data_IF_372338733389
#
_entry.id   IF_372338733389
#
_cell.length_a   1.000
_cell.length_b   1.000
_cell.length_c   1.000
_cell.angle_alpha   90.00
_cell.angle_beta   90.00
_cell.angle_gamma   90.00
#
_symmetry.space_group_name_H-M   'P 1'
#
loop_
_entity.id
_entity.type
_entity.pdbx_description
1 polymer ?
#
# COMPACT_ATOMS: atom_id res chain seq x y z
N UNK A 1 -15.11 44.97 25.81
CA UNK A 1 -14.91 44.82 24.26
C UNK A 1 -14.04 43.45 23.57
N UNK A 2 -12.62 42.88 24.72
CA UNK A 2 -11.64 42.40 24.42
C UNK A 2 -12.04 40.64 24.26
N UNK A 3 -13.05 40.45 25.09
CA UNK A 3 -13.34 39.21 24.80
C UNK A 3 -13.65 38.55 23.77
N UNK A 4 -14.31 39.50 22.75
CA UNK A 4 -15.20 38.81 21.45
C UNK A 4 -13.54 38.36 20.69
N UNK A 5 -12.05 39.26 20.30
CA UNK A 5 -11.34 39.52 19.88
C UNK A 5 -10.45 37.97 20.41
N UNK A 6 -10.19 37.71 21.58
CA UNK A 6 -9.53 36.39 21.87
C UNK A 6 -10.43 35.12 20.97
N UNK A 7 -11.70 35.27 21.67
CA UNK A 7 -12.46 33.95 20.87
C UNK A 7 -12.23 33.63 19.47
N UNK A 8 -12.18 35.10 18.60
CA UNK A 8 -12.11 34.97 17.33
C UNK A 8 -10.81 34.65 16.72
N UNK A 9 -9.97 35.08 17.44
CA UNK A 9 -8.15 34.76 17.32
C UNK A 9 -8.45 33.08 17.46
N UNK A 10 -8.61 32.60 18.64
CA UNK A 10 -8.49 31.32 18.49
C UNK A 10 -9.53 30.59 17.91
N UNK A 11 -10.33 31.11 16.88
CA UNK A 11 -11.14 30.32 16.18
C UNK A 11 -10.33 30.38 14.91
N UNK A 12 -9.94 31.00 14.73
CA UNK A 12 -8.63 31.59 13.70
C UNK A 12 -7.57 30.12 13.08
N UNK A 13 -6.84 30.32 15.05
CA UNK A 13 -5.68 29.54 15.39
C UNK A 13 -6.18 28.37 15.14
N UNK A 14 -7.74 27.73 15.72
CA UNK A 14 -7.86 26.29 15.07
C UNK A 14 -8.22 25.71 13.89
N UNK A 15 -8.27 26.69 12.89
CA UNK A 15 -8.12 26.36 11.58
C UNK A 15 -7.07 26.01 10.82
N UNK A 16 -6.23 26.38 11.22
CA UNK A 16 -4.49 26.54 10.98
C UNK A 16 -3.96 25.07 11.48
N UNK A 17 -4.34 24.80 12.59
CA UNK A 17 -4.06 23.64 13.02
C UNK A 17 -4.54 22.20 12.42
N UNK A 18 -3.36 21.81 11.65
CA UNK A 18 -3.88 20.24 11.59
C UNK A 18 -3.81 19.27 12.32
N UNK A 19 -4.65 18.10 12.15
CA UNK A 19 -4.52 17.01 13.04
C UNK A 19 -4.79 16.05 12.66
N UNK A 20 -4.94 14.97 13.64
CA UNK A 20 -4.63 13.32 12.81
C UNK A 20 -5.74 12.66 13.87
N UNK A 21 -6.86 11.71 13.60
CA UNK A 21 -7.45 10.86 13.95
C UNK A 21 -7.23 8.92 14.21
N UNK A 22 -7.13 8.65 15.09
CA UNK A 22 -7.02 7.41 14.90
C UNK A 22 -8.33 6.52 14.44
N UNK A 23 -8.81 5.58 13.63
CA UNK A 23 -9.76 5.16 13.57
C UNK A 23 -9.62 3.42 13.80
N UNK A 24 -10.88 3.07 14.71
CA UNK A 24 -10.72 1.58 14.63
C UNK A 24 -11.87 1.21 13.27
N UNK A 25 -11.20 0.16 12.22
CA UNK A 25 -11.65 0.02 10.79
C UNK A 25 -12.59 -1.12 10.86
N UNK A 26 -12.59 -2.31 11.73
CA UNK A 26 -13.21 -3.48 12.22
C UNK A 26 -13.88 -3.90 13.25
N UNK A 27 -14.67 -4.63 13.74
CA UNK A 27 -15.87 -4.87 14.94
C UNK A 27 -14.81 -5.63 15.85
N UNK A 28 -13.39 -6.18 15.38
CA UNK A 28 -12.92 -6.78 16.08
C UNK A 28 -11.60 -6.37 17.03
N UNK A 29 -11.15 -5.47 16.55
CA UNK A 29 -10.32 -4.53 16.87
C UNK A 29 -10.78 -3.13 18.30
N UNK A 30 -12.06 -2.79 16.99
CA UNK A 30 -13.46 -2.21 18.38
C UNK A 30 -13.66 -2.97 19.59
N UNK A 31 -13.90 -4.17 19.39
CA UNK A 31 -14.22 -4.96 20.79
C UNK A 31 -12.83 -5.40 21.69
N UNK A 32 -11.21 -5.07 20.89
CA UNK A 32 -10.71 -5.46 21.34
C UNK A 32 -10.10 -3.75 21.95
N UNK A 33 -10.05 -2.95 22.25
CA UNK A 33 -9.95 -1.50 22.74
C UNK A 33 -11.83 -1.54 23.72
N UNK A 34 -12.42 -2.48 23.79
CA UNK A 34 -13.29 -2.19 25.34
C UNK A 34 -12.71 -2.94 26.09
N UNK A 35 -11.50 -3.77 26.11
CA UNK A 35 -10.95 -3.79 27.67
C UNK A 35 -10.57 -2.96 28.24
N UNK A 36 -10.54 -1.86 28.07
CA UNK A 36 -10.05 -0.58 28.38
C UNK A 36 -11.07 0.16 29.06
N UNK A 37 -11.54 0.58 30.25
CA UNK A 37 -12.66 1.30 30.93
C UNK A 37 -12.59 2.80 30.64
N UNK A 38 -11.61 3.35 29.91
CA UNK A 38 -11.58 4.86 29.28
C UNK A 38 -12.54 4.63 27.98
N UNK A 39 -12.62 2.97 27.24
CA UNK A 39 -13.45 3.55 25.90
C UNK A 39 -14.64 2.95 26.07
N UNK A 40 -15.65 4.20 26.27
CA UNK A 40 -16.96 3.94 26.54
C UNK A 40 -17.92 3.79 25.39
N UNK A 41 -17.46 3.33 24.18
CA UNK A 41 -18.82 2.90 23.14
C UNK A 41 -18.58 1.44 23.06
N UNK A 42 -20.16 1.45 22.81
CA UNK A 42 -20.49 0.26 23.04
C UNK A 42 -21.24 -0.40 21.93
N UNK A 43 -20.98 0.06 20.53
CA UNK A 43 -21.34 -0.54 19.48
C UNK A 43 -20.64 0.28 18.53
N UNK A 44 -19.73 -0.50 17.15
CA UNK A 44 -18.71 -0.07 16.25
C UNK A 44 -19.56 0.67 15.44
N UNK A 45 -20.48 0.17 14.86
CA UNK A 45 -21.33 1.56 13.97
C UNK A 45 -21.47 2.96 14.72
N UNK A 46 -22.03 2.50 16.02
CA UNK A 46 -22.45 4.26 16.85
C UNK A 46 -20.97 4.51 16.81
N UNK A 47 -19.64 3.89 17.30
CA UNK A 47 -18.62 4.57 17.14
C UNK A 47 -18.30 5.47 15.96
N UNK A 48 -18.39 4.56 14.66
CA UNK A 48 -17.72 5.28 13.17
C UNK A 48 -19.07 6.25 12.72
N UNK A 49 -20.50 6.46 13.57
CA UNK A 49 -20.89 7.53 13.02
C UNK A 49 -20.77 8.48 14.00
N UNK A 50 -20.57 8.01 15.33
CA UNK A 50 -20.23 9.57 16.16
C UNK A 50 -18.64 10.07 15.88
N UNK A 51 -17.57 9.35 15.40
CA UNK A 51 -16.40 9.60 14.93
C UNK A 51 -16.52 10.62 13.59
N UNK A 52 -17.63 9.93 12.86
CA UNK A 52 -17.74 10.88 11.90
C UNK A 52 -18.29 12.36 12.03
N UNK A 53 -19.48 12.12 12.14
CA UNK A 53 -20.25 13.72 13.22
C UNK A 53 -18.80 14.73 13.69
N UNK A 54 -17.43 14.50 14.19
CA UNK A 54 -16.92 15.01 14.66
C UNK A 54 -16.11 15.39 13.55
N UNK A 55 -15.75 14.59 12.77
CA UNK A 55 -14.80 15.08 11.18
C UNK A 55 -15.65 16.17 10.52
N UNK A 56 -16.81 15.95 10.19
CA UNK A 56 -18.11 16.79 9.76
C UNK A 56 -17.59 18.13 10.60
N UNK A 57 -17.33 18.20 11.81
CA UNK A 57 -17.67 19.10 11.99
C UNK A 57 -16.32 20.28 11.81
N UNK A 58 -14.99 19.14 12.07
CA UNK A 58 -13.77 20.07 11.97
C UNK A 58 -14.01 19.90 10.73
N UNK A 59 -14.03 19.21 9.52
CA UNK A 59 -14.17 20.10 8.07
C UNK A 59 -15.20 21.26 7.99
N UNK A 60 -16.19 21.66 8.45
CA UNK A 60 -16.70 22.50 8.33
C UNK A 60 -16.18 23.52 9.27
N UNK A 61 -15.30 23.33 9.81
CA UNK A 61 -14.53 24.63 10.87
C UNK A 61 -13.40 25.50 9.88
N UNK A 62 -13.32 24.45 8.94
CA UNK A 62 -11.87 24.53 7.94
C UNK A 62 -10.30 23.97 8.67
N UNK A 63 -10.70 22.88 9.41
CA UNK A 63 -9.41 22.39 10.00
C UNK A 63 -8.86 21.31 9.10
N UNK A 64 -7.94 21.20 8.87
CA UNK A 64 -7.14 19.97 8.06
C UNK A 64 -7.16 18.63 8.91
N UNK A 65 -7.73 17.66 8.49
CA UNK A 65 -7.97 16.07 9.25
C UNK A 65 -7.48 15.11 8.94
N UNK A 66 -6.56 14.12 9.01
CA UNK A 66 -5.91 12.93 8.69
C UNK A 66 -6.18 11.92 9.60
N UNK A 67 -6.75 10.48 8.69
CA UNK A 67 -7.18 9.77 9.26
C UNK A 67 -5.90 8.79 9.32
N UNK A 68 -5.68 8.22 10.64
CA UNK A 68 -4.91 6.63 10.70
C UNK A 68 -5.59 5.22 11.30
N UNK A 69 -5.20 4.49 11.18
CA UNK A 69 -5.70 3.10 11.18
C UNK A 69 -5.21 2.71 12.77
N UNK A 70 -5.70 2.04 13.77
CA UNK A 70 -5.74 2.86 15.40
C UNK A 70 -5.58 0.63 15.76
N UNK A 71 -4.85 0.41 15.53
CA UNK A 71 -4.70 -1.11 15.58
C UNK A 71 -4.52 -1.11 17.11
N UNK A 72 -4.92 -1.89 18.12
CA UNK A 72 -5.24 -1.93 19.44
C UNK A 72 -4.42 -2.85 20.21
N UNK A 73 -3.49 -3.83 19.41
CA UNK A 73 -2.27 -4.10 20.05
C UNK A 73 -0.94 -3.57 19.50
N UNK A 74 -0.93 -2.99 18.25
CA UNK A 74 0.15 -1.79 18.68
C UNK A 74 0.33 -0.94 19.86
N UNK A 75 -1.09 -0.17 19.76
CA UNK A 75 -1.49 0.56 20.89
C UNK A 75 -1.05 0.32 22.62
N UNK A 76 -0.97 -1.06 22.61
CA UNK A 76 -0.97 -2.29 23.96
C UNK A 76 0.89 -1.86 24.10
N UNK A 77 1.56 -2.33 22.93
CA UNK A 77 2.85 -2.72 22.90
C UNK A 77 3.00 -1.04 22.97
N UNK A 78 2.68 -0.32 22.15
CA UNK A 78 3.29 1.40 22.58
C UNK A 78 3.31 1.94 23.65
N UNK A 79 2.43 1.18 24.74
CA UNK A 79 1.74 1.69 26.33
C UNK A 79 2.93 0.88 26.95
N UNK A 80 3.24 -0.33 26.41
CA UNK A 80 4.42 -0.94 27.55
C UNK A 80 5.74 -0.03 27.05
N UNK A 81 6.00 -0.31 26.10
CA UNK A 81 7.74 0.42 25.82
C UNK A 81 7.66 1.56 26.13
N UNK A 82 6.64 2.71 26.40
CA UNK A 82 6.98 4.00 26.51
C UNK A 82 6.68 3.91 28.11
N UNK A 83 6.28 2.69 28.97
CA UNK A 83 5.79 2.74 30.16
C UNK A 83 4.53 4.10 31.18
N UNK A 84 3.85 4.05 29.38
CA UNK A 84 2.36 5.00 29.61
C UNK A 84 1.24 4.21 30.14
N UNK A 85 0.47 4.58 30.72
CA UNK A 85 -0.47 3.77 31.26
C UNK A 85 -1.86 4.06 30.32
N UNK A 86 -2.30 2.91 29.36
CA UNK A 86 -3.09 2.84 27.71
C UNK A 86 -4.59 3.44 29.32
N UNK A 87 -5.00 3.07 30.08
CA UNK A 87 -6.35 4.23 31.26
C UNK A 87 -6.13 5.71 30.52
N UNK A 88 -5.03 6.24 30.79
CA UNK A 88 -4.76 7.62 31.33
C UNK A 88 -5.17 8.44 30.04
N UNK A 89 -6.04 9.46 29.98
CA UNK A 89 -7.00 10.34 29.38
C UNK A 89 -6.25 10.64 27.71
N UNK A 90 -4.99 10.85 28.28
CA UNK A 90 -3.80 11.08 27.22
C UNK A 90 -3.39 10.54 26.02
N UNK A 91 -3.16 9.42 26.12
CA UNK A 91 -3.02 7.71 25.98
C UNK A 91 -2.77 7.71 24.64
N UNK A 92 -4.20 7.44 24.16
CA UNK A 92 -4.41 7.16 22.78
C UNK A 92 -4.14 8.67 21.78
N UNK A 93 -4.38 9.72 22.62
CA UNK A 93 -3.50 10.87 21.86
C UNK A 93 -2.04 10.98 21.63
N UNK A 94 -1.62 10.05 22.46
CA UNK A 94 -0.35 10.33 22.12
C UNK A 94 0.21 8.90 21.13
N UNK A 95 -0.40 8.17 20.96
CA UNK A 95 -0.59 7.21 20.36
C UNK A 95 -0.83 7.48 18.56
N UNK A 96 -2.07 8.44 18.59
CA UNK A 96 -2.29 9.17 17.77
C UNK A 96 -1.30 9.79 16.87
N UNK A 97 -0.35 10.40 17.82
CA UNK A 97 0.49 11.22 17.40
C UNK A 97 1.81 10.39 16.60
N UNK A 98 1.65 9.33 17.24
CA UNK A 98 3.12 8.43 16.82
C UNK A 98 2.73 7.99 15.41
N UNK A 99 1.12 7.17 14.79
CA UNK A 99 0.69 7.39 13.68
C UNK A 99 0.82 8.20 13.04
N UNK A 100 0.58 9.33 13.53
CA UNK A 100 0.97 10.31 12.61
C UNK A 100 1.94 11.15 11.93
N UNK A 101 2.80 10.54 12.71
CA UNK A 101 4.39 10.50 12.39
C UNK A 101 4.99 9.69 11.75
N UNK A 102 4.57 8.30 12.00
CA UNK A 102 5.70 7.13 11.83
C UNK A 102 4.54 6.09 10.80
N UNK A 103 3.10 6.64 11.01
CA UNK A 103 2.60 5.35 10.30
C UNK A 103 1.80 6.26 8.81
N UNK A 104 0.77 5.32 8.59
CA UNK A 104 0.39 5.95 6.83
C UNK A 104 -1.05 6.74 7.29
N UNK A 105 -1.05 7.62 6.82
CA UNK A 105 -2.57 8.62 7.11
C UNK A 105 -3.43 8.86 5.81
N UNK A 106 -4.51 8.91 5.09
CA UNK A 106 -5.26 9.64 4.27
C UNK A 106 -5.86 10.97 4.50
N UNK A 107 -5.92 12.47 3.85
CA UNK A 107 -6.71 13.27 4.40
C UNK A 107 -8.34 13.09 4.24
N UNK A 108 -8.80 13.59 4.96
CA UNK A 108 -9.97 13.36 5.46
C UNK A 108 -10.80 15.05 4.59
N UNK A 109 -11.15 14.97 3.80
CA UNK A 109 -12.11 15.88 2.59
C UNK A 109 -14.07 15.63 2.59
N UNK A 110 -14.25 14.89 3.73
CA UNK A 110 -15.52 15.22 4.21
C UNK A 110 -16.54 14.30 3.24
N UNK A 111 -15.75 13.41 2.76
CA UNK A 111 -16.68 11.88 2.50
C UNK A 111 -17.21 10.86 3.73
N UNK A 112 -18.16 10.16 3.45
CA UNK A 112 -18.47 9.41 4.65
C UNK A 112 -17.38 8.26 4.92
N UNK A 113 -17.06 7.91 6.20
CA UNK A 113 -15.92 6.81 6.82
C UNK A 113 -16.20 5.63 6.09
N UNK A 114 -17.31 5.37 5.49
CA UNK A 114 -17.51 3.98 4.72
C UNK A 114 -16.93 3.73 3.40
N UNK A 115 -16.68 4.49 2.81
CA UNK A 115 -15.78 5.26 1.69
C UNK A 115 -14.23 5.21 1.89
N UNK A 116 -13.93 5.89 2.71
CA UNK A 116 -12.44 5.82 3.57
C UNK A 116 -11.86 4.53 3.90
N UNK A 117 -12.43 3.87 4.44
CA UNK A 117 -11.96 2.66 5.37
C UNK A 117 -11.80 1.77 4.70
N UNK A 118 -12.21 1.33 3.40
CA UNK A 118 -11.13 0.50 2.58
C UNK A 118 -9.83 0.73 2.29
N UNK A 119 -9.66 2.20 1.86
CA UNK A 119 -8.48 3.04 1.59
C UNK A 119 -7.80 2.95 2.62
N UNK A 120 -7.85 3.26 3.80
CA UNK A 120 -7.34 3.20 4.60
C UNK A 120 -6.76 1.92 5.70
N UNK A 121 -7.47 0.83 5.40
CA UNK A 121 -7.16 -0.58 5.15
C UNK A 121 -6.09 -0.91 4.59
N UNK A 122 -6.43 -0.68 3.45
CA UNK A 122 -4.99 -1.07 2.00
C UNK A 122 -3.80 -0.10 2.27
N UNK A 123 -3.80 1.04 2.33
CA UNK A 123 -2.84 1.88 2.63
C UNK A 123 -1.74 1.45 4.16
N UNK A 124 -2.30 0.86 5.24
CA UNK A 124 -1.92 0.15 6.66
C UNK A 124 -1.42 -1.43 5.67
N UNK A 125 -2.13 -2.19 5.36
CA UNK A 125 -1.30 -2.91 4.74
C UNK A 125 -0.26 -3.39 3.76
N UNK A 126 -0.32 -1.89 2.63
CA UNK A 126 0.23 -1.70 2.07
C UNK A 126 1.47 -1.31 2.84
N UNK A 127 1.73 -0.51 3.63
CA UNK A 127 2.96 -0.31 4.44
C UNK A 127 3.73 -1.48 5.12
N UNK A 128 2.78 -2.18 5.96
CA UNK A 128 3.28 -3.30 6.39
C UNK A 128 3.76 -4.57 5.61
N UNK A 129 3.52 -4.43 4.25
CA UNK A 129 4.23 -5.23 2.95
C UNK A 129 5.39 -4.38 3.07
N UNK A 130 5.63 -3.38 2.83
CA UNK A 130 6.73 -2.99 2.18
C UNK A 130 8.06 -3.06 3.85
N UNK A 131 7.58 -2.67 5.17
CA UNK A 131 8.40 -2.67 6.15
C UNK A 131 8.75 -4.33 6.12
N UNK A 132 7.78 -5.66 5.95
CA UNK A 132 8.25 -6.92 5.88
C UNK A 132 9.30 -6.85 4.21
N UNK A 133 8.97 -6.70 3.27
CA UNK A 133 9.95 -7.13 2.52
C UNK A 133 11.16 -6.16 2.59
N UNK A 134 11.23 -4.65 3.13
CA UNK A 134 12.46 -4.24 3.66
C UNK A 134 13.18 -5.25 4.82
N UNK A 135 12.57 -5.73 5.34
CA UNK A 135 12.93 -6.78 7.03
C UNK A 135 13.91 -7.34 6.06
N UNK A 136 13.19 -8.59 5.15
CA UNK A 136 14.07 -9.61 4.23
C UNK A 136 14.79 -9.25 3.62
N UNK A 137 15.07 -8.39 2.69
CA UNK A 137 15.86 -8.02 1.69
C UNK A 137 17.10 -7.36 3.23
N UNK A 138 16.92 -6.82 3.98
CA UNK A 138 18.05 -6.37 4.72
C UNK A 138 18.55 -7.75 5.53
N UNK A 139 17.96 -8.30 5.93
CA UNK A 139 18.44 -9.92 6.02
C UNK A 139 19.09 -10.41 5.55
N UNK A 140 18.82 -10.96 4.08
CA UNK A 140 19.60 -11.27 3.07
C UNK A 140 21.57 -10.83 3.10
N UNK A 141 21.78 -9.78 3.47
CA UNK A 141 23.04 -9.09 3.37
C UNK A 141 24.12 -9.27 2.29
N UNK A 142 25.55 -9.59 2.84
CA UNK A 142 26.64 -9.19 1.55
C UNK A 142 26.80 -10.45 1.05
N UNK A 143 26.94 -10.69 -0.31
CA UNK A 143 27.01 -11.73 -1.34
C UNK A 143 28.94 -12.84 -0.68
N UNK A 144 28.43 -13.72 -0.47
CA UNK A 144 29.73 -14.62 0.20
C UNK A 144 31.31 -14.39 -0.93
N UNK A 145 30.80 -14.03 -2.13
CA UNK A 145 31.49 -14.59 -2.87
C UNK A 145 31.94 -12.93 -3.52
N UNK A 146 31.53 -11.67 -3.53
CA UNK A 146 32.03 -10.89 -4.50
C UNK A 146 31.59 -9.38 -3.04
N UNK A 147 31.09 -9.77 -1.72
CA UNK A 147 30.92 -8.33 -1.23
C UNK A 147 29.33 -8.23 -1.37
N UNK A 148 29.21 -7.78 -2.57
CA UNK A 148 27.94 -7.13 -2.75
C UNK A 148 26.77 -7.32 -1.94
N UNK A 149 25.84 -6.57 -1.01
CA UNK A 149 24.69 -6.74 -0.75
C UNK A 149 23.46 -6.78 -1.72
N UNK A 150 23.13 -8.09 -0.92
CA UNK A 150 22.06 -8.85 -2.26
C UNK A 150 20.96 -7.91 -1.81
N UNK A 151 20.27 -7.38 -1.07
CA UNK A 151 18.85 -6.94 -1.22
C UNK A 151 19.12 -5.71 -1.66
N UNK A 152 20.20 -5.01 -1.45
CA UNK A 152 20.48 -3.66 -2.50
C UNK A 152 20.76 -3.65 -4.02
N UNK A 153 21.38 -4.54 -4.33
CA UNK A 153 21.48 -4.90 -5.47
C UNK A 153 20.01 -5.59 -6.26
N UNK A 154 19.51 -6.31 -5.67
CA UNK A 154 18.55 -6.79 -5.97
C UNK A 154 17.04 -5.53 -6.04
N UNK A 155 17.10 -4.83 -5.41
CA UNK A 155 16.09 -3.47 -5.17
C UNK A 155 16.65 -2.49 -6.27
N UNK A 156 17.73 -2.78 -7.31
CA UNK A 156 17.80 -1.38 -8.07
C UNK A 156 17.50 -2.46 -9.16
N UNK A 157 17.26 -3.69 -9.14
CA UNK A 157 17.34 -4.36 -10.55
C UNK A 157 15.97 -4.46 -10.49
N UNK A 158 15.19 -4.99 -9.14
CA UNK A 158 13.50 -4.19 -9.70
C UNK A 158 13.24 -3.01 -10.20
N UNK A 159 13.47 -1.95 -9.43
CA UNK A 159 13.25 -0.37 -10.43
C UNK A 159 13.58 -0.69 -11.79
N UNK A 160 14.96 -1.13 -12.24
CA UNK A 160 14.97 -1.14 -13.38
C UNK A 160 13.82 -1.92 -14.68
N UNK A 161 13.85 -2.90 -13.69
CA UNK A 161 12.39 -4.08 -14.58
C UNK A 161 11.29 -2.90 -14.45
N UNK A 162 10.87 -2.78 -13.31
CA UNK A 162 9.59 -1.74 -13.04
C UNK A 162 9.66 -0.97 -14.20
N UNK A 163 10.49 0.02 -14.33
CA UNK A 163 10.70 1.57 -15.23
C UNK A 163 10.28 0.43 -16.86
N UNK A 164 10.99 -0.20 -17.19
CA UNK A 164 10.95 -1.34 -18.35
C UNK A 164 9.46 -1.47 -18.66
N UNK A 165 9.04 -2.24 -17.63
CA UNK A 165 7.54 -2.58 -17.84
C UNK A 165 6.33 -1.32 -18.01
N UNK A 166 6.73 -0.25 -17.36
CA UNK A 166 6.15 1.36 -17.50
C UNK A 166 6.16 1.66 -18.83
N UNK A 167 7.61 1.82 -19.32
CA UNK A 167 7.93 2.33 -20.32
C UNK A 167 7.51 1.22 -21.80
N UNK A 168 6.92 0.19 -21.65
CA UNK A 168 6.94 -0.94 -22.95
C UNK A 168 5.35 -1.20 -22.65
N UNK A 169 4.65 -0.41 -21.86
CA UNK A 169 3.01 0.03 -21.67
C UNK A 169 2.92 0.30 -22.42
N UNK A 170 1.66 0.37 -23.54
CA UNK A 170 0.74 1.10 -24.15
C UNK A 170 -0.07 2.41 -23.18
N UNK A 171 -0.22 3.06 -24.09
CA UNK A 171 -0.74 4.39 -23.19
C UNK A 171 -2.16 4.69 -22.62
N UNK A 172 -2.46 4.91 -21.23
CA UNK A 172 -3.77 4.56 -20.40
C UNK A 172 -3.29 4.34 -19.17
N UNK A 173 -4.38 4.26 -18.62
CA UNK A 173 -4.52 4.29 -17.12
C UNK A 173 -3.88 2.54 -16.82
N UNK A 174 -2.40 2.24 -16.35
CA UNK A 174 -1.93 1.39 -15.72
C UNK A 174 -2.46 0.36 -14.38
N UNK A 175 -2.63 -0.22 -14.09
CA UNK A 175 -2.95 -1.29 -13.08
C UNK A 175 -1.79 -2.71 -13.02
N UNK A 176 -0.98 -2.45 -12.11
CA UNK A 176 0.22 -3.34 -11.92
C UNK A 176 -0.12 -4.56 -10.97
N UNK A 177 0.08 -6.08 -10.79
CA UNK A 177 0.21 -6.97 -9.30
C UNK A 177 1.47 -7.44 -9.65
N UNK A 178 2.18 -7.43 -8.43
CA UNK A 178 3.02 -8.56 -8.41
C UNK A 178 2.39 -9.10 -7.02
N UNK A 179 3.24 -10.69 -7.08
CA UNK A 179 2.55 -11.48 -6.08
C UNK A 179 4.49 -12.45 -6.18
N UNK A 180 4.55 -12.74 -4.89
CA UNK A 180 5.88 -13.75 -4.62
C UNK A 180 5.47 -14.46 -3.26
N UNK A 181 5.51 -15.80 -3.98
CA UNK A 181 5.69 -16.45 -2.84
C UNK A 181 6.64 -16.46 -1.97
N UNK A 182 6.15 -16.78 -0.49
CA UNK A 182 7.32 -16.74 0.29
C UNK A 182 6.69 -16.93 1.73
N UNK A 183 7.01 -17.86 2.67
CA UNK A 183 7.04 -18.25 3.86
C UNK A 183 6.34 -16.57 4.60
N UNK A 184 5.22 -16.07 5.33
CA UNK A 184 4.15 -17.42 6.52
C UNK A 184 3.01 -17.60 4.85
N UNK A 185 3.18 -15.77 4.14
CA UNK A 185 2.09 -15.88 2.81
C UNK A 185 2.61 -15.02 1.61
N UNK A 186 2.33 -15.45 0.60
CA UNK A 186 2.60 -15.20 -0.26
C UNK A 186 2.15 -13.43 -0.24
N UNK A 187 2.99 -12.45 -0.79
CA UNK A 187 3.04 -11.07 -0.56
C UNK A 187 2.85 -10.87 -2.19
N UNK A 188 1.61 -9.31 -2.23
CA UNK A 188 1.03 -9.00 -3.23
C UNK A 188 1.13 -7.78 -2.87
N UNK A 189 1.30 -6.46 -4.06
CA UNK A 189 1.48 -5.49 -3.91
C UNK A 189 1.18 -4.93 -5.64
N UNK A 190 0.54 -3.68 -5.29
CA UNK A 190 -0.23 -2.98 -6.37
C UNK A 190 0.21 -1.65 -6.87
N UNK A 191 0.23 -1.67 -8.21
CA UNK A 191 0.99 -0.14 -8.44
C UNK A 191 0.58 0.23 -9.05
N UNK A 192 -0.43 1.44 -9.50
CA UNK A 192 -1.46 2.26 -9.96
C UNK A 192 -0.14 3.37 -10.80
N UNK A 193 -0.47 3.51 -12.37
CA UNK A 193 0.24 4.69 -13.18
C UNK A 193 -0.96 5.18 -14.10
N UNK A 194 -0.98 5.72 -13.95
CA UNK A 194 -2.74 7.23 -14.78
C UNK A 194 -1.24 7.70 -15.83
N UNK A 195 -1.60 7.80 -17.16
CA UNK A 195 -1.13 8.57 -17.59
C UNK A 195 -1.81 10.09 -18.09
N UNK A 196 -1.41 11.20 -17.50
CA UNK A 196 -2.14 12.18 -17.41
C UNK A 196 -2.24 12.86 -18.86
N UNK A 197 -2.83 13.67 -19.38
CA UNK A 197 -3.20 14.32 -20.88
C UNK A 197 -2.21 14.51 -21.43
N UNK A 198 -1.00 14.72 -20.51
CA UNK A 198 0.14 15.45 -20.88
C UNK A 198 1.36 14.40 -21.29
N UNK A 199 0.75 12.88 -20.45
CA UNK A 199 1.39 11.49 -20.94
C UNK A 199 2.47 11.36 -19.16
N UNK A 200 2.69 12.46 -18.23
CA UNK A 200 3.90 12.34 -17.31
C UNK A 200 3.17 11.88 -16.08
N UNK A 201 1.90 11.11 -15.57
CA UNK A 201 1.63 10.90 -14.67
C UNK A 201 2.61 9.95 -13.84
N UNK A 202 3.76 10.22 -13.44
CA UNK A 202 4.23 9.57 -12.51
C UNK A 202 2.97 8.65 -11.53
N UNK A 203 3.52 7.38 -10.96
CA UNK A 203 3.26 6.60 -9.94
C UNK A 203 3.29 6.71 -8.81
N UNK A 204 2.02 6.92 -7.87
CA UNK A 204 2.44 6.89 -6.27
C UNK A 204 3.92 6.44 -5.85
N UNK A 205 4.53 7.27 -4.86
CA UNK A 205 5.76 6.70 -4.86
C UNK A 205 6.17 6.05 -4.02
N UNK A 206 4.98 5.78 -3.03
CA UNK A 206 4.72 4.84 -1.76
C UNK A 206 4.41 3.36 -2.31
N UNK A 207 3.40 3.33 -3.36
CA UNK A 207 3.29 1.97 -4.45
C UNK A 207 4.25 1.62 -4.85
N UNK A 208 4.97 2.43 -5.35
CA UNK A 208 6.45 2.58 -6.20
C UNK A 208 7.45 1.55 -5.39
N UNK A 209 7.68 2.24 -4.31
CA UNK A 209 8.52 1.59 -3.31
C UNK A 209 7.96 0.44 -2.76
N UNK A 210 6.49 0.13 -2.17
CA UNK A 210 6.20 -1.20 -1.86
C UNK A 210 6.38 -2.31 -2.99
N UNK A 211 6.16 -1.92 -3.97
CA UNK A 211 6.28 -2.69 -5.60
C UNK A 211 7.16 -3.09 -5.67
N UNK A 212 8.19 -2.15 -5.84
CA UNK A 212 9.53 -2.63 -6.01
C UNK A 212 10.97 -3.53 -5.06
N UNK A 213 9.95 -3.00 -3.65
CA UNK A 213 10.36 -4.14 -3.08
C UNK A 213 9.74 -5.67 -2.51
N UNK A 214 8.85 -5.46 -3.16
CA UNK A 214 7.97 -7.05 -3.20
C UNK A 214 9.06 -7.86 -4.32
N UNK A 215 8.90 -7.24 -5.45
CA UNK A 215 9.52 -7.41 -6.59
C UNK A 215 10.95 -8.03 -6.70
N UNK A 216 11.47 -7.17 -5.78
CA UNK A 216 13.36 -7.70 -5.35
C UNK A 216 13.29 -8.55 -4.55
N UNK A 217 12.25 -8.60 -3.89
CA UNK A 217 12.59 -9.84 -2.53
C UNK A 217 12.40 -11.17 -3.67
N UNK A 218 11.48 -11.42 -4.56
CA UNK A 218 10.83 -12.21 -5.05
C UNK A 218 12.59 -12.72 -6.20
N UNK A 219 13.44 -11.64 -6.56
CA UNK A 219 14.69 -11.80 -7.65
C UNK A 219 15.57 -12.71 -6.60
N UNK A 220 15.77 -11.47 -6.02
CA UNK A 220 16.86 -12.26 -4.56
C UNK A 220 16.86 -13.44 -4.10
N UNK A 221 15.26 -13.99 -3.53
CA UNK A 221 14.82 -14.98 -2.85
C UNK A 221 14.77 -15.83 -3.87
N UNK A 222 14.61 -16.12 -5.30
CA UNK A 222 14.53 -17.14 -6.75
C UNK A 222 13.12 -17.35 -5.95
N UNK A 223 12.23 -16.65 -5.13
CA UNK A 223 10.88 -17.49 -5.15
C UNK A 223 9.89 -17.10 -6.24
N UNK A 224 9.12 -18.14 -6.67
CA UNK A 224 8.24 -18.51 -8.03
C UNK A 224 7.25 -16.79 -7.34
N UNK A 225 6.49 -16.70 -8.47
CA UNK A 225 5.54 -15.36 -7.94
C UNK A 225 4.81 -15.21 -10.15
N UNK A 226 4.44 -13.84 -9.67
CA UNK A 226 3.66 -13.55 -11.24
C UNK A 226 3.83 -11.73 -10.79
N UNK A 227 3.88 -11.22 -11.95
CA UNK A 227 3.94 -9.92 -12.46
C UNK A 227 2.69 -9.30 -13.28
N UNK A 228 1.77 -8.80 -13.57
CA UNK A 228 0.79 -8.33 -14.46
C UNK A 228 0.37 -7.01 -14.51
N UNK A 229 0.52 -6.41 -16.24
CA UNK A 229 0.15 -5.37 -16.07
C UNK A 229 -1.30 -5.27 -16.73
N UNK A 230 -2.51 -4.62 -15.99
CA UNK A 230 -3.51 -4.41 -16.94
C UNK A 230 -3.92 -2.98 -17.34
N UNK A 231 -3.80 -2.40 -19.03
CA UNK A 231 -4.06 -1.18 -18.97
C UNK A 231 -5.57 -0.96 -19.90
N UNK A 232 -5.91 -0.05 -19.42
CA UNK A 232 -7.09 0.69 -19.49
C UNK A 232 -7.23 1.85 -20.03
N UNK A 233 -7.94 1.89 -21.40
CA UNK A 233 -8.50 2.90 -21.98
C UNK A 233 -9.63 3.63 -22.32
N UNK A 234 -9.89 5.18 -22.34
CA UNK A 234 -11.13 4.87 -23.45
C UNK A 234 -11.93 4.39 -24.43
N UNK A 235 -12.74 3.83 -24.88
CA UNK A 235 -13.83 3.03 -25.90
C UNK A 235 -12.53 2.15 -26.26
N UNK A 236 -11.68 1.21 -25.70
CA UNK A 236 -10.80 0.10 -26.50
C UNK A 236 -10.71 -0.84 -24.99
N UNK A 237 -10.88 -1.96 -25.42
CA UNK A 237 -10.29 -3.44 -24.04
C UNK A 237 -9.27 -3.19 -23.88
N UNK A 238 -9.36 -3.74 -22.45
CA UNK A 238 -8.42 -3.26 -21.64
C UNK A 238 -7.22 -4.75 -22.45
N UNK A 239 -6.01 -4.07 -22.38
CA UNK A 239 -4.74 -4.83 -22.34
C UNK A 239 -4.34 -5.64 -21.25
N UNK A 240 -3.53 -7.03 -21.16
CA UNK A 240 -3.05 -7.78 -20.28
C UNK A 240 -2.14 -8.16 -20.86
N UNK A 241 -1.04 -7.98 -19.92
CA UNK A 241 0.31 -8.56 -20.26
C UNK A 241 1.00 -8.87 -18.94
N UNK A 242 1.77 -10.41 -18.83
CA UNK A 242 2.31 -10.97 -17.74
C UNK A 242 3.92 -11.56 -17.92
N UNK A 243 4.28 -11.49 -16.70
CA UNK A 243 5.27 -11.95 -16.56
C UNK A 243 5.60 -13.25 -15.56
N UNK A 244 6.08 -14.49 -15.66
CA UNK A 244 6.43 -15.35 -14.54
C UNK A 244 7.91 -15.22 -14.07
N UNK A 245 7.71 -14.49 -12.61
CA UNK A 245 8.28 -14.55 -12.12
C UNK A 245 9.34 -16.15 -11.58
N UNK A 246 10.50 -16.60 -11.94
CA UNK A 246 10.95 -18.10 -11.08
C UNK A 246 12.53 -17.65 -11.65
N UNK A 247 13.43 -17.73 -10.69
CA UNK A 247 14.47 -18.44 -10.45
C UNK A 247 15.10 -17.46 -10.48
N UNK A 248 14.97 -15.89 -10.08
CA UNK A 248 15.17 -14.69 -9.91
C UNK A 248 14.92 -14.14 -11.37
N UNK A 249 14.16 -14.65 -12.13
CA UNK A 249 13.88 -13.55 -13.64
C UNK A 249 12.59 -13.31 -14.01
N UNK A 250 12.02 -12.52 -14.60
CA UNK A 250 10.86 -12.37 -14.88
C UNK A 250 11.01 -12.55 -16.22
N UNK A 251 10.15 -13.78 -16.78
CA UNK A 251 9.92 -14.62 -18.23
C UNK A 251 8.53 -13.85 -18.73
N UNK A 252 8.60 -13.56 -19.96
CA UNK A 252 7.30 -13.16 -20.43
C UNK A 252 6.32 -14.84 -20.76
N UNK A 253 5.49 -14.14 -20.39
CA UNK A 253 4.03 -14.98 -20.14
C UNK A 253 3.71 -14.97 -22.12
N UNK A 254 3.29 -16.11 -23.15
CA UNK A 254 1.84 -15.83 -23.80
C UNK A 254 1.01 -15.50 -24.07
N UNK A 255 0.01 -14.90 -24.46
CA UNK A 255 -1.38 -14.25 -24.49
C UNK A 255 -2.43 -15.67 -24.21
N UNK A 256 -1.93 -16.80 -24.47
CA UNK A 256 -2.52 -18.09 -23.73
C UNK A 256 -2.16 -18.37 -22.42
N UNK A 257 -0.66 -17.97 -21.99
CA UNK A 257 -0.57 -18.48 -20.48
C UNK A 257 -1.33 -17.07 -19.58
N UNK A 258 -1.45 -16.26 -20.29
CA UNK A 258 -2.33 -14.64 -19.59
C UNK A 258 -3.57 -15.27 -19.05
N UNK A 259 -4.21 -15.69 -20.99
CA UNK A 259 -5.70 -16.28 -20.61
C UNK A 259 -6.01 -16.76 -19.39
N UNK A 260 -5.21 -17.99 -19.71
CA UNK A 260 -5.73 -19.20 -19.01
C UNK A 260 -5.50 -18.80 -16.98
N UNK A 261 -4.48 -17.79 -16.76
CA UNK A 261 -4.11 -17.27 -15.35
C UNK A 261 -5.63 -15.96 -15.07
N UNK A 262 -5.78 -15.86 -16.02
CA UNK A 262 -7.42 -14.65 -15.45
C UNK A 262 -8.42 -15.58 -15.54
N UNK A 263 -8.29 -17.05 -16.04
CA UNK A 263 -9.61 -18.17 -16.04
C UNK A 263 -9.01 -18.90 -14.66
N UNK A 264 -8.61 -18.83 -14.18
CA UNK A 264 -8.11 -19.35 -13.01
C UNK A 264 -8.78 -18.86 -11.61
N UNK A 265 -9.44 -19.12 -10.74
CA UNK A 265 -9.74 -18.89 -9.44
C UNK A 265 -8.30 -19.12 -8.11
N UNK A 266 -7.95 -17.90 -7.81
CA UNK A 266 -6.50 -17.97 -7.43
C UNK A 266 -6.63 -18.47 -6.01
N UNK A 267 -7.38 -18.54 -5.05
CA UNK A 267 -7.80 -19.61 -4.13
C UNK A 267 -8.41 -20.97 -4.42
N UNK A 268 -8.66 -21.55 -5.40
CA UNK A 268 -9.56 -22.34 -5.63
C UNK A 268 -9.31 -23.39 -7.14
N UNK A 269 -8.77 -22.68 -7.42
CA UNK A 269 -7.99 -23.37 -8.82
C UNK A 269 -9.53 -23.62 -10.04
N UNK A 270 -10.23 -23.25 -9.37
CA UNK A 270 -12.03 -23.53 -10.77
C UNK A 270 -11.64 -22.73 -11.50
N UNK A 271 -11.86 -22.85 -13.11
CA UNK A 271 -12.15 -22.33 -14.19
C UNK A 271 -12.95 -21.08 -13.66
N UNK A 272 -12.98 -19.69 -14.06
CA UNK A 272 -13.80 -18.96 -14.13
C UNK A 272 -13.68 -18.04 -15.45
N UNK A 273 -15.28 -17.34 -15.67
CA UNK A 273 -15.19 -17.42 -17.52
C UNK A 273 -14.40 -16.23 -17.64
N UNK A 274 -13.88 -16.08 -19.12
CA UNK A 274 -13.35 -14.75 -19.23
C UNK A 274 -13.97 -13.39 -19.25
N UNK A 275 -13.11 -12.42 -18.65
CA UNK A 275 -13.51 -11.13 -18.60
C UNK A 275 -13.91 -10.63 -20.07
N UNK A 276 -15.52 -9.84 -20.47
CA UNK A 276 -15.76 -9.51 -21.42
C UNK A 276 -14.79 -8.26 -21.46
N UNK A 277 -14.40 -7.38 -22.74
CA UNK A 277 -13.53 -6.69 -23.21
C UNK A 277 -12.39 -6.10 -22.60
N UNK A 278 -11.44 -7.77 -22.25
CA UNK A 278 -10.24 -7.60 -21.93
C UNK A 278 -9.15 -8.34 -23.59
N UNK A 279 -8.39 -8.13 -23.59
CA UNK A 279 -7.47 -8.55 -24.77
C UNK A 279 -5.96 -8.93 -24.15
N UNK A 280 -6.26 -9.87 -24.23
CA UNK A 280 -4.63 -10.72 -23.62
C UNK A 280 -3.87 -10.62 -24.39
N UNK A 281 -2.45 -10.55 -24.31
CA UNK A 281 -1.36 -10.03 -25.02
C UNK A 281 -0.17 -11.01 -24.67
N UNK A 282 0.94 -11.29 -25.79
CA UNK A 282 2.15 -11.72 -25.13
C UNK A 282 2.55 -10.70 -24.62
N UNK A 283 3.51 -10.69 -23.71
CA UNK A 283 4.75 -9.92 -22.57
C UNK A 283 5.77 -9.27 -23.72
N UNK A 284 6.05 -8.01 -23.43
CA UNK A 284 7.63 -7.77 -24.17
C UNK A 284 8.54 -9.16 -22.89
N UNK A 285 9.63 -8.68 -24.15
CA UNK A 285 10.89 -9.55 -23.33
C UNK A 285 11.48 -8.39 -22.50
N UNK A 286 11.80 -8.43 -21.31
CA UNK A 286 12.17 -7.77 -20.65
C UNK A 286 13.75 -8.04 -20.43
N UNK A 287 14.51 -8.84 -20.96
CA UNK A 287 15.44 -9.35 -20.90
C UNK A 287 16.98 -8.10 -21.61
N UNK A 288 16.51 -7.48 -22.77
CA UNK A 288 17.49 -6.42 -23.98
C UNK A 288 17.98 -5.27 -23.64
N UNK A 289 18.04 -5.33 -21.67
CA UNK A 289 18.67 -4.29 -21.13
C UNK A 289 19.95 -4.70 -20.47
N UNK A 290 20.50 -5.93 -20.19
CA UNK A 290 21.29 -6.32 -19.61
C UNK A 290 22.41 -7.08 -20.45
N UNK A 291 22.97 -7.27 -22.12
CA UNK A 291 23.45 -7.60 -22.60
C UNK A 291 24.74 -6.74 -22.22
N UNK A 292 24.96 -5.19 -22.58
CA UNK A 292 25.90 -4.50 -22.18
C UNK A 292 27.03 -4.52 -20.79
N UNK A 293 26.59 -5.16 -19.96
CA UNK A 293 27.25 -4.97 -18.01
C UNK A 293 27.06 -6.97 -17.87
N UNK A 294 26.67 -7.77 -18.66
CA UNK A 294 27.54 -9.28 -18.33
C UNK A 294 28.98 -9.45 -18.44
N UNK A 295 29.91 -9.00 -17.83
CA UNK A 295 30.75 -8.90 -17.29
C UNK A 295 31.15 -9.94 -15.91
N UNK A 296 30.52 -10.69 -15.62
CA UNK A 296 30.83 -11.69 -14.61
C UNK A 296 30.18 -13.14 -14.91
N UNK A 297 30.62 -13.65 -15.63
CA UNK A 297 30.68 -15.26 -15.40
C UNK A 297 31.20 -15.83 -14.11
N UNK A 298 30.75 -16.67 -13.29
CA UNK A 298 31.19 -17.14 -12.14
C UNK A 298 32.63 -18.34 -12.40
#
# INVERSE_FOLDING_TARGET
>A
MARTDHQTMRRVLRREIAGTVGLLTDEHDFHAMRRYRSFTFDDHTTYLRQMEAVLKTRAAQGSHTALALFDPDEYAEFCTATGIDPEAPASRGRFTAELAALGPTIPYEGEPLTALLPALVGEAVRQATWEYATTLLTRLGPCATCGEDIGRAAFIRASALLARVLETAPPGAQHLVCSVAGPPETLVAVLHADADADGTAEPDQAETLEFTSVLALGLATRSPGGLVIRVSAPDRPDRVHGWRLRAGHLQPLTASEVFDAYCTDIDTGDLIAPESGVDYRAAPDLTDGDQENRGHHH
#
